data_IF_480344933197
#
_entry.id   IF_480344933197
#
_cell.length_a   1.000
_cell.length_b   1.000
_cell.length_c   1.000
_cell.angle_alpha   90.00
_cell.angle_beta   90.00
_cell.angle_gamma   90.00
#
_symmetry.space_group_name_H-M   'P 1'
#
loop_
_entity.id
_entity.type
_entity.pdbx_description
1 polymer ?
#
# COMPACT_ATOMS: atom_id res chain seq x y z
N UNK A 1 -51.44 -14.60 -51.76
CA UNK A 1 -50.83 -13.35 -52.22
C UNK A 1 -50.99 -12.58 -50.02
N UNK A 2 -49.70 -12.23 -50.32
CA UNK A 2 -50.00 -11.72 -48.56
C UNK A 2 -49.72 -10.62 -48.80
N UNK A 3 -50.47 -9.75 -48.14
CA UNK A 3 -50.37 -8.62 -48.34
C UNK A 3 -49.52 -8.10 -47.25
N UNK A 4 -48.05 -7.47 -47.14
CA UNK A 4 -47.28 -6.26 -46.05
C UNK A 4 -48.53 -5.39 -46.04
N UNK A 5 -48.59 -5.21 -44.92
CA UNK A 5 -48.83 -4.11 -43.92
C UNK A 5 -47.94 -2.94 -43.93
N UNK A 6 -47.77 -1.98 -45.05
CA UNK A 6 -46.89 -1.10 -44.88
C UNK A 6 -47.35 0.23 -44.37
N UNK A 7 -47.67 -0.33 -42.85
CA UNK A 7 -47.95 0.76 -42.10
C UNK A 7 -47.21 1.70 -41.10
N UNK A 8 -46.69 2.89 -42.01
CA UNK A 8 -45.60 3.92 -41.83
C UNK A 8 -45.58 4.20 -40.45
N UNK A 9 -44.85 4.38 -39.57
CA UNK A 9 -45.30 4.61 -38.07
C UNK A 9 -45.74 6.04 -38.00
N UNK A 10 -46.69 5.71 -37.37
CA UNK A 10 -47.25 7.12 -36.77
C UNK A 10 -46.09 7.75 -36.60
N UNK A 11 -46.22 9.47 -36.10
CA UNK A 11 -45.47 10.37 -35.52
C UNK A 11 -45.22 10.29 -34.46
N UNK A 12 -46.44 9.99 -33.45
CA UNK A 12 -46.18 9.65 -32.18
C UNK A 12 -45.88 8.19 -31.47
N UNK A 13 -45.83 7.38 -32.37
CA UNK A 13 -44.86 6.16 -32.20
C UNK A 13 -43.69 6.00 -32.75
N UNK A 14 -42.98 7.24 -33.42
CA UNK A 14 -41.69 7.23 -33.30
C UNK A 14 -41.41 8.06 -31.94
N UNK A 15 -41.96 9.45 -31.49
CA UNK A 15 -41.91 10.03 -30.38
C UNK A 15 -42.03 8.61 -28.84
N UNK A 16 -42.87 7.99 -28.95
CA UNK A 16 -42.71 6.83 -27.80
C UNK A 16 -41.27 6.26 -27.72
N UNK A 17 -41.22 5.47 -29.03
CA UNK A 17 -40.32 4.74 -29.56
C UNK A 17 -38.97 5.51 -29.30
N UNK A 18 -38.44 6.62 -29.30
CA UNK A 18 -37.59 7.05 -29.14
C UNK A 18 -37.31 7.92 -27.68
N UNK A 19 -38.38 8.37 -26.63
CA UNK A 19 -38.42 8.65 -25.94
C UNK A 19 -38.46 6.85 -24.94
N UNK A 20 -38.83 6.22 -24.97
CA UNK A 20 -38.87 4.59 -24.23
C UNK A 20 -36.78 4.11 -24.40
N UNK A 21 -36.19 4.29 -25.92
CA UNK A 21 -35.57 3.83 -26.29
C UNK A 21 -34.10 4.62 -25.29
N UNK A 22 -34.22 5.83 -25.60
CA UNK A 22 -33.58 7.30 -25.03
C UNK A 22 -33.67 6.72 -23.21
N UNK A 23 -34.75 6.18 -22.56
CA UNK A 23 -35.38 6.47 -21.02
C UNK A 23 -34.02 4.32 -20.61
N UNK A 24 -34.27 3.54 -21.22
CA UNK A 24 -33.25 2.56 -21.69
C UNK A 24 -31.74 2.53 -21.93
N UNK A 25 -31.17 3.55 -22.91
CA UNK A 25 -29.86 3.44 -22.69
C UNK A 25 -29.48 4.81 -21.25
N UNK A 26 -30.29 5.55 -20.95
CA UNK A 26 -30.01 6.47 -19.53
C UNK A 26 -29.64 5.01 -18.38
N UNK A 27 -30.39 4.09 -18.44
CA UNK A 27 -30.76 3.31 -18.00
C UNK A 27 -29.57 2.52 -17.72
N UNK A 28 -29.10 1.85 -18.71
CA UNK A 28 -27.84 1.00 -19.39
C UNK A 28 -26.28 2.28 -18.86
N UNK A 29 -26.19 3.17 -19.39
CA UNK A 29 -25.17 4.08 -19.09
C UNK A 29 -24.97 4.51 -17.82
N UNK A 30 -25.89 4.19 -17.01
CA UNK A 30 -25.81 4.14 -15.12
C UNK A 30 -25.22 3.34 -14.62
N UNK A 31 -25.79 2.22 -14.84
CA UNK A 31 -25.22 1.30 -14.89
C UNK A 31 -23.41 0.59 -15.42
N UNK A 32 -23.24 1.16 -16.02
CA UNK A 32 -21.93 0.88 -16.92
C UNK A 32 -21.33 1.97 -15.96
N UNK A 33 -21.41 3.36 -16.06
CA UNK A 33 -20.81 4.64 -15.29
C UNK A 33 -20.22 3.71 -13.61
N UNK A 34 -21.43 3.24 -13.07
CA UNK A 34 -21.33 2.61 -11.91
C UNK A 34 -20.36 1.12 -12.13
N UNK A 35 -20.42 0.23 -12.72
CA UNK A 35 -19.57 -0.94 -13.12
C UNK A 35 -18.06 -0.16 -13.11
N UNK A 36 -17.63 1.20 -14.02
CA UNK A 36 -16.73 1.38 -14.05
C UNK A 36 -16.18 1.95 -13.23
N UNK A 37 -16.75 2.68 -11.71
CA UNK A 37 -16.28 3.13 -10.75
C UNK A 37 -15.71 2.26 -9.64
N UNK A 38 -16.58 0.85 -9.86
CA UNK A 38 -16.23 -0.01 -8.67
C UNK A 38 -15.46 -0.77 -9.50
N UNK A 39 -14.61 -0.90 -10.77
CA UNK A 39 -13.46 -1.80 -10.87
C UNK A 39 -12.70 -0.56 -10.80
N UNK A 40 -12.83 0.33 -10.60
CA UNK A 40 -11.53 1.37 -10.44
C UNK A 40 -11.32 1.42 -9.14
N UNK A 41 -12.34 1.55 -8.51
CA UNK A 41 -12.11 0.93 -7.03
C UNK A 41 -11.27 -0.24 -6.13
N UNK A 42 -12.00 -0.99 -6.81
CA UNK A 42 -11.43 -2.55 -6.31
C UNK A 42 -10.18 -2.68 -6.88
N UNK A 43 -9.66 -1.90 -8.43
CA UNK A 43 -8.19 -2.00 -8.52
C UNK A 43 -7.51 -1.20 -7.84
N UNK A 44 -7.68 -0.13 -7.12
CA UNK A 44 -7.04 0.41 -6.29
C UNK A 44 -6.54 0.07 -5.30
N UNK A 45 -8.02 -0.66 -4.45
CA UNK A 45 -7.52 -1.30 -3.63
C UNK A 45 -6.73 -2.37 -3.70
N UNK A 46 -7.01 -3.25 -4.56
CA UNK A 46 -5.82 -4.47 -5.11
C UNK A 46 -4.33 -3.95 -4.83
N UNK A 47 -3.76 -3.07 -5.65
CA UNK A 47 -2.61 -2.17 -5.90
C UNK A 47 -2.06 -2.09 -4.22
N UNK A 48 -3.13 -0.97 -3.66
CA UNK A 48 -2.82 -1.00 -2.44
C UNK A 48 -2.38 -2.15 -1.39
N UNK A 49 -2.99 -3.22 -1.69
CA UNK A 49 -2.86 -4.17 -0.63
C UNK A 49 -1.48 -4.58 -1.28
N UNK A 50 -1.46 -4.94 -2.74
CA UNK A 50 0.11 -5.31 -2.88
C UNK A 50 1.45 -4.83 -2.40
N UNK A 51 1.03 -3.37 -2.34
CA UNK A 51 2.07 -2.46 -1.68
C UNK A 51 2.26 -2.61 -0.58
N UNK A 52 1.39 -2.52 0.12
CA UNK A 52 1.38 -2.93 2.08
C UNK A 52 1.63 -4.13 2.82
N UNK A 53 1.71 -5.22 1.49
CA UNK A 53 2.01 -6.36 1.67
C UNK A 53 3.63 -6.74 1.41
N UNK A 54 3.81 -5.99 0.43
CA UNK A 54 5.45 -5.98 0.27
C UNK A 54 6.55 -5.14 1.30
N UNK A 55 5.84 -4.03 1.76
CA UNK A 55 6.09 -3.43 2.42
C UNK A 55 6.03 -4.27 4.25
N UNK A 56 5.33 -4.51 4.69
CA UNK A 56 5.26 -5.62 5.61
C UNK A 56 6.21 -6.70 5.70
N UNK A 57 5.56 -7.47 4.66
CA UNK A 57 6.59 -8.54 4.21
C UNK A 57 8.51 -8.43 4.69
N UNK A 58 8.75 -7.39 3.83
CA UNK A 58 10.25 -7.14 3.69
C UNK A 58 10.72 -6.55 5.30
N UNK A 59 9.84 -5.36 5.68
CA UNK A 59 9.91 -5.15 7.74
C UNK A 59 10.19 -6.46 8.39
N UNK A 60 8.99 -7.20 8.40
CA UNK A 60 9.23 -8.34 8.70
C UNK A 60 10.22 -9.68 8.78
N UNK A 61 10.94 -9.76 7.25
CA UNK A 61 11.61 -10.82 6.86
C UNK A 61 12.80 -10.10 7.65
N UNK A 62 13.17 -8.46 7.12
CA UNK A 62 14.34 -8.06 7.87
C UNK A 62 14.53 -8.27 9.26
N UNK A 63 13.48 -7.72 9.96
CA UNK A 63 13.20 -7.65 11.85
C UNK A 63 13.60 -9.48 12.19
N UNK A 64 12.82 -10.61 11.72
CA UNK A 64 13.18 -11.50 11.66
C UNK A 64 14.48 -12.30 12.00
N UNK A 65 15.31 -11.62 10.97
CA UNK A 65 16.42 -12.02 10.53
C UNK A 65 17.84 -11.19 11.07
N UNK A 66 17.10 -10.72 11.66
CA UNK A 66 18.26 -9.21 12.28
C UNK A 66 18.52 -9.76 13.83
N UNK A 67 19.73 -9.33 13.96
CA UNK A 67 20.95 -9.42 15.04
C UNK A 67 20.33 -8.52 16.10
N UNK A 68 20.83 -6.95 15.29
CA UNK A 68 20.02 -5.76 16.10
C UNK A 68 19.28 -4.56 15.37
N UNK A 69 18.31 -3.75 16.01
CA UNK A 69 17.76 -2.81 15.22
C UNK A 69 17.32 -1.76 16.26
N UNK A 70 17.33 -0.62 15.24
CA UNK A 70 17.04 0.82 16.15
C UNK A 70 15.77 1.28 15.67
N UNK A 71 14.94 1.75 16.15
CA UNK A 71 13.69 2.72 15.95
C UNK A 71 14.67 4.11 16.27
N UNK A 72 14.21 4.91 15.31
CA UNK A 72 14.73 6.58 15.42
C UNK A 72 13.85 7.45 14.37
N UNK A 73 14.00 8.52 14.70
CA UNK A 73 13.32 9.77 14.23
C UNK A 73 11.75 9.95 14.77
N UNK A 74 11.52 9.58 15.91
CA UNK A 74 10.13 9.47 16.45
C UNK A 74 9.35 8.39 15.83
N UNK A 75 10.13 7.45 15.47
CA UNK A 75 9.25 5.80 14.59
C UNK A 75 9.32 5.93 13.44
N UNK A 76 9.86 6.48 13.05
CA UNK A 76 9.51 7.20 11.46
C UNK A 76 10.63 5.94 10.83
N UNK A 77 11.84 5.75 11.14
CA UNK A 77 12.73 5.44 10.95
C UNK A 77 13.03 3.78 11.14
N UNK A 78 12.96 2.67 11.00
CA UNK A 78 13.84 1.30 11.37
C UNK A 78 14.92 1.10 10.93
N UNK A 79 15.83 0.51 11.65
CA UNK A 79 16.85 0.09 11.04
C UNK A 79 17.41 -1.35 11.63
N UNK A 80 18.06 -2.36 10.81
CA UNK A 80 18.15 -3.39 10.91
C UNK A 80 19.56 -4.14 10.59
N UNK A 81 19.58 -4.36 11.74
CA UNK A 81 21.46 -5.81 11.01
C UNK A 81 21.05 -7.10 10.97
N UNK A 82 21.32 -7.36 9.73
CA UNK A 82 21.56 -8.97 9.80
C UNK A 82 22.94 -9.59 9.54
N UNK A 83 22.93 -10.77 10.02
CA UNK A 83 24.02 -11.84 9.80
C UNK A 83 23.43 -12.84 8.86
N UNK A 84 22.50 -12.77 8.07
CA UNK A 84 21.77 -13.60 7.61
C UNK A 84 22.61 -14.33 6.25
N UNK A 85 24.07 -14.88 6.12
CA UNK A 85 24.88 -15.48 5.32
C UNK A 85 26.20 -15.41 5.41
N UNK A 86 26.53 -15.17 6.67
CA UNK A 86 28.24 -14.98 7.04
C UNK A 86 28.64 -13.65 7.01
N UNK A 87 28.05 -12.72 6.47
CA UNK A 87 28.51 -11.57 6.22
C UNK A 87 27.16 -10.13 7.19
N UNK A 88 27.63 -9.25 7.56
CA UNK A 88 26.68 -8.20 8.01
C UNK A 88 26.42 -7.47 7.05
N UNK A 89 24.73 -6.83 6.97
CA UNK A 89 24.17 -6.24 6.15
C UNK A 89 23.43 -5.83 7.00
N UNK A 90 23.27 -3.74 6.56
CA UNK A 90 22.53 -2.92 7.23
C UNK A 90 21.68 -2.91 6.32
N UNK A 91 19.92 -2.85 7.07
CA UNK A 91 18.50 -2.54 6.35
C UNK A 91 18.46 -1.57 6.76
N UNK A 92 17.76 -0.36 6.12
CA UNK A 92 16.86 1.04 6.27
C UNK A 92 15.94 0.85 5.82
N UNK A 93 14.63 1.27 6.63
CA UNK A 93 13.66 1.53 5.93
C UNK A 93 12.76 2.41 7.00
N UNK A 94 12.68 3.32 6.06
CA UNK A 94 11.80 4.90 6.59
C UNK A 94 10.63 5.14 5.91
N UNK A 95 9.39 5.30 6.56
CA UNK A 95 8.52 5.88 6.28
C UNK A 95 7.70 7.24 6.30
N UNK A 96 8.05 8.18 5.60
CA UNK A 96 7.65 9.98 5.20
C UNK A 96 6.02 9.86 5.90
N UNK A 97 6.07 11.35 6.52
CA UNK A 97 4.96 11.41 6.25
C UNK A 97 4.52 12.41 4.96
N UNK A 98 5.17 12.15 3.97
CA UNK A 98 4.92 13.15 2.47
C UNK A 98 4.44 12.24 1.60
N UNK A 99 4.21 10.56 2.23
CA UNK A 99 3.69 9.84 1.53
C UNK A 99 4.79 8.34 0.76
N UNK A 100 6.02 8.37 1.40
CA UNK A 100 6.93 7.76 0.38
C UNK A 100 7.39 6.47 1.69
N UNK A 101 7.62 4.79 1.18
CA UNK A 101 8.27 3.89 1.66
C UNK A 101 10.22 4.23 1.12
N UNK A 102 11.31 4.88 1.84
CA UNK A 102 12.39 4.59 1.66
C UNK A 102 13.15 2.91 1.75
N UNK A 103 13.76 3.08 0.96
CA UNK A 103 15.21 1.74 1.58
C UNK A 103 15.87 1.75 1.33
N UNK A 104 17.00 1.47 2.40
CA UNK A 104 18.49 1.54 2.15
C UNK A 104 19.11 0.39 2.57
N UNK A 105 19.98 -0.46 1.48
CA UNK A 105 20.55 -1.36 2.24
C UNK A 105 22.14 -0.92 2.15
N UNK A 106 23.03 -1.96 2.90
CA UNK A 106 24.88 -2.11 3.02
C UNK A 106 25.58 -2.58 3.42
N UNK A 107 26.71 -3.10 3.35
CA UNK A 107 27.40 -4.05 3.64
C UNK A 107 28.11 -3.24 4.79
N UNK A 108 27.84 -2.01 5.28
CA UNK A 108 28.47 -1.29 6.25
C UNK A 108 27.75 -0.31 6.91
N UNK A 109 27.92 0.73 7.77
CA UNK A 109 26.83 1.56 8.29
C UNK A 109 26.51 2.52 6.80
N UNK A 110 24.62 2.37 7.68
CA UNK A 110 23.67 3.24 6.38
C UNK A 110 24.45 5.00 6.71
N UNK A 111 24.10 5.21 5.28
CA UNK A 111 24.03 7.00 5.51
C UNK A 111 22.88 7.37 6.98
N UNK A 112 23.64 7.78 8.17
CA UNK A 112 22.42 8.51 9.23
C UNK A 112 21.63 9.52 8.89
N UNK A 113 21.71 10.05 7.56
CA UNK A 113 20.96 11.14 6.94
C UNK A 113 20.30 10.55 6.28
N UNK A 114 18.80 9.67 6.56
CA UNK A 114 17.92 8.87 5.84
C UNK A 114 17.23 9.46 4.28
N UNK A 115 17.50 10.92 4.44
CA UNK A 115 17.21 11.77 3.62
C UNK A 115 17.54 11.27 2.00
N UNK A 116 18.42 10.46 2.31
CA UNK A 116 19.44 9.97 0.94
C UNK A 116 18.90 8.74 0.28
N UNK A 117 18.13 8.24 1.05
CA UNK A 117 17.61 6.54 0.97
C UNK A 117 16.82 6.25 -0.74
N UNK A 118 16.38 5.72 -1.32
CA UNK A 118 15.99 5.29 -2.87
C UNK A 118 14.36 5.50 -2.38
N UNK A 119 13.56 6.00 -2.79
CA UNK A 119 12.02 5.69 -2.33
C UNK A 119 11.96 4.38 -3.03
N UNK A 120 11.12 3.68 -2.33
CA UNK A 120 10.69 1.92 -2.89
C UNK A 120 9.46 2.18 -3.04
N UNK A 121 8.63 2.42 -2.20
CA UNK A 121 7.28 3.03 -2.47
C UNK A 121 6.45 3.96 -2.21
N UNK A 122 5.05 4.37 -2.61
CA UNK A 122 4.01 5.91 -2.30
C UNK A 122 3.45 4.97 -1.92
N UNK A 123 2.27 6.31 -1.42
CA UNK A 123 0.92 6.60 -0.98
C UNK A 123 0.90 6.03 0.63
N UNK A 124 2.10 5.80 1.35
CA UNK A 124 2.33 5.56 2.37
C UNK A 124 1.77 6.93 3.45
N UNK A 125 0.44 6.77 4.49
CA UNK A 125 0.62 7.36 5.68
C UNK A 125 0.28 6.69 6.98
N UNK A 126 0.45 7.74 7.96
CA UNK A 126 0.56 7.36 9.49
C UNK A 126 -0.75 6.47 9.85
N UNK A 127 -0.91 6.00 10.56
CA UNK A 127 -2.31 5.57 11.51
C UNK A 127 -2.74 6.68 12.36
N UNK A 128 -2.95 8.02 11.92
CA UNK A 128 -2.94 9.07 13.04
C UNK A 128 -1.95 9.14 13.28
N UNK A 129 -2.30 9.02 15.08
CA UNK A 129 -0.63 9.13 15.68
C UNK A 129 -0.04 8.28 16.16
N UNK A 130 -0.61 7.30 15.83
CA UNK A 130 0.14 5.77 15.63
C UNK A 130 1.93 6.48 14.81
N UNK A 131 2.91 5.85 15.67
CA UNK A 131 4.03 6.08 15.10
C UNK A 131 4.30 5.05 13.99
N UNK A 132 5.18 4.63 12.80
CA UNK A 132 5.10 3.83 11.89
C UNK A 132 5.97 2.69 12.49
N UNK A 133 7.13 2.85 13.51
CA UNK A 133 7.70 1.54 14.46
C UNK A 133 7.82 2.05 15.56
N UNK A 134 7.51 0.92 16.19
CA UNK A 134 7.23 1.46 17.79
C UNK A 134 7.96 -0.01 18.92
N UNK A 135 9.35 0.36 19.11
CA UNK A 135 9.64 -0.50 20.08
C UNK A 135 9.66 -0.74 21.73
N UNK A 136 8.41 0.05 22.16
CA UNK A 136 8.27 0.20 23.72
C UNK A 136 8.07 -1.25 24.11
N UNK A 137 7.85 -2.36 23.47
CA UNK A 137 7.74 -3.54 24.07
C UNK A 137 9.66 -4.41 23.68
N UNK A 138 10.39 -4.54 24.75
CA UNK A 138 11.79 -5.54 24.70
C UNK A 138 11.50 -6.43 23.79
N UNK A 139 12.37 -6.29 22.41
CA UNK A 139 12.56 -7.68 21.81
C UNK A 139 11.16 -7.78 21.07
N UNK A 140 10.37 -6.32 20.56
CA UNK A 140 9.35 -6.65 19.65
C UNK A 140 9.38 -5.72 18.64
N UNK A 141 9.44 -5.34 17.48
CA UNK A 141 9.13 -4.37 17.06
C UNK A 141 7.42 -4.30 16.37
N UNK A 142 6.71 -3.57 16.57
CA UNK A 142 5.73 -2.79 16.07
C UNK A 142 5.67 -2.25 14.54
N UNK A 143 4.98 -2.54 13.56
CA UNK A 143 4.42 -1.54 12.70
C UNK A 143 3.21 -0.94 12.45
N UNK A 144 3.16 -0.01 12.26
CA UNK A 144 1.49 0.33 11.19
C UNK A 144 1.69 1.56 10.61
N UNK A 145 1.21 1.44 9.39
CA UNK A 145 1.20 2.33 8.56
C UNK A 145 -0.83 2.16 7.68
N UNK A 146 -1.25 3.03 6.83
CA UNK A 146 -1.80 2.96 5.92
C UNK A 146 -1.45 3.14 4.47
N UNK A 147 -2.10 2.19 3.26
CA UNK A 147 -1.60 3.08 2.04
C UNK A 147 -2.97 3.28 1.22
N UNK A 148 -2.90 4.71 0.73
CA UNK A 148 -4.05 5.38 0.14
C UNK A 148 -4.42 4.50 -0.91
N UNK A 149 -6.17 5.24 -1.24
CA UNK A 149 -6.75 4.54 -1.84
C UNK A 149 -7.82 5.40 -2.59
N UNK A 150 -8.04 5.45 -3.82
CA UNK A 150 -9.39 5.98 -4.73
C UNK A 150 -10.85 6.46 -3.34
N UNK A 151 -10.50 5.45 -2.63
CA UNK A 151 -11.89 5.56 -1.62
C UNK A 151 -11.32 5.66 0.10
N UNK A 152 -11.26 3.93 0.61
CA UNK A 152 -10.65 4.03 1.93
C UNK A 152 -9.65 3.26 1.62
N UNK A 153 -8.28 4.08 2.97
CA UNK A 153 -6.72 3.99 2.84
C UNK A 153 -7.17 2.17 3.40
N UNK A 154 -6.19 1.30 3.16
CA UNK A 154 -5.82 0.19 3.40
C UNK A 154 -5.01 0.02 4.61
N UNK A 155 -4.86 -0.41 6.39
CA UNK A 155 -4.68 -0.62 7.12
C UNK A 155 -3.42 -1.70 6.99
N UNK A 156 -1.98 -2.04 7.51
CA UNK A 156 -1.43 -2.08 7.46
C UNK A 156 -1.06 -2.51 9.17
N UNK A 157 -0.46 -3.40 9.60
CA UNK A 157 -0.12 -3.78 11.02
C UNK A 157 0.43 -4.83 11.49
N UNK A 158 1.42 -5.12 12.33
CA UNK A 158 1.82 -6.25 12.71
C UNK A 158 3.30 -5.78 13.94
N UNK A 159 3.14 -7.54 14.61
CA UNK A 159 3.96 -7.07 15.72
C UNK A 159 5.40 -8.33 15.12
N UNK A 160 6.86 -8.43 14.95
CA UNK A 160 7.44 -8.83 14.88
C UNK A 160 8.88 -8.99 15.78
N UNK A 161 9.40 -10.10 16.09
CA UNK A 161 10.42 -9.89 16.97
C UNK A 161 11.77 -10.96 15.99
N UNK A 162 12.50 -10.47 16.15
CA UNK A 162 14.44 -10.62 15.58
C UNK A 162 14.43 -12.73 16.31
N UNK A 163 15.04 -13.54 15.77
CA UNK A 163 14.75 -14.74 16.13
C UNK A 163 16.17 -15.10 16.95
N UNK A 164 17.14 -14.12 16.86
CA UNK A 164 18.33 -13.86 18.05
C UNK A 164 18.27 -13.19 18.79
N UNK A 165 17.98 -13.09 20.18
CA UNK A 165 18.33 -12.48 21.40
C UNK A 165 19.55 -11.40 20.74
N UNK A 166 19.31 -9.74 20.79
CA UNK A 166 20.38 -8.43 20.60
C UNK A 166 21.81 -8.90 21.47
N UNK A 167 23.05 -9.14 20.97
CA UNK A 167 23.97 -9.83 21.63
C UNK A 167 24.72 -7.88 21.82
N UNK A 168 24.94 -7.07 22.77
CA UNK A 168 25.93 -6.19 22.71
C UNK A 168 25.03 -4.92 22.10
N UNK A 169 25.66 -3.71 22.59
CA UNK A 169 25.09 -2.43 22.58
C UNK A 169 25.38 -1.46 21.11
N UNK A 170 25.71 -2.13 20.08
CA UNK A 170 25.96 -1.64 19.00
C UNK A 170 26.67 -2.55 17.82
N UNK A 171 25.56 -2.31 16.71
CA UNK A 171 25.91 -2.73 15.37
C UNK A 171 27.00 -1.49 14.40
N UNK A 172 27.92 -2.10 13.90
CA UNK A 172 28.52 -1.04 12.69
C UNK A 172 27.68 -0.53 11.38
N UNK A 173 26.15 -0.75 11.94
CA UNK A 173 25.30 -0.57 10.68
C UNK A 173 24.94 1.21 10.80
N UNK A 174 24.99 1.66 11.93
CA UNK A 174 24.97 3.11 11.81
C UNK A 174 25.28 3.73 12.79
#
# INVERSE_FOLDING_TARGET
MRTHDDGGLGLIELIVAVVVSGVLLVAIASIFFNSWKAQEEVTSVTQATNRGQVVGSAIERAVRNGVYYEVSGSGTILRVSTSLGGDLKCQGFRLTADGTAQFATGSSSLPANATSWADWQDGIRSQGSTPYFDDSVPGVIAYAFEIDTDSTPVRFAGKVSPRSVQEGDSDSCW
#
